data_IF_878997958426
#
_entry.id   IF_878997958426
#
_cell.length_a   1.000
_cell.length_b   1.000
_cell.length_c   1.000
_cell.angle_alpha   90.00
_cell.angle_beta   90.00
_cell.angle_gamma   90.00
#
_symmetry.space_group_name_H-M   'P 1'
#
loop_
_entity.id
_entity.type
_entity.pdbx_description
1 polymer ?
#
# COMPACT_ATOMS: atom_id res chain seq x y z
N UNK A 1 7.06 -18.49 -0.45
CA UNK A 1 7.80 -17.75 -0.51
C UNK A 1 7.11 -16.25 -0.50
N UNK A 2 7.22 -15.33 0.27
CA UNK A 2 6.72 -13.54 0.09
C UNK A 2 7.46 -12.66 -0.86
N UNK A 3 6.41 -12.08 -1.40
CA UNK A 3 6.83 -11.20 -2.41
C UNK A 3 6.57 -10.44 -2.84
N UNK A 4 6.98 -8.25 -3.22
CA UNK A 4 6.08 -7.51 -3.51
C UNK A 4 6.67 -7.46 -5.27
N UNK A 5 5.28 -7.73 -5.88
CA UNK A 5 5.49 -7.95 -7.36
C UNK A 5 4.94 -6.59 -7.88
N UNK A 6 5.20 -6.34 -8.95
CA UNK A 6 4.37 -5.21 -9.97
C UNK A 6 3.58 -5.36 -10.23
N UNK A 7 2.67 -4.34 -10.28
CA UNK A 7 0.85 -4.68 -11.35
C UNK A 7 1.34 -5.57 -12.51
N UNK A 8 0.65 -5.75 -12.49
CA UNK A 8 0.40 -6.85 -14.50
C UNK A 8 -0.72 -6.99 -14.67
N UNK A 9 -1.16 -6.28 -15.80
CA UNK A 9 -2.51 -6.32 -16.46
C UNK A 9 -2.94 -8.05 -17.14
N UNK A 10 -2.03 -8.83 -17.46
CA UNK A 10 -2.19 -10.29 -16.92
C UNK A 10 -3.04 -11.15 -16.24
N UNK A 11 -2.72 -10.44 -14.74
CA UNK A 11 -3.16 -11.08 -13.37
C UNK A 11 -5.21 -10.51 -12.87
N UNK A 12 -5.22 -9.70 -14.16
CA UNK A 12 -6.62 -8.91 -13.95
C UNK A 12 -7.93 -10.07 -13.07
N UNK A 13 -7.95 -11.36 -13.37
CA UNK A 13 -8.82 -12.09 -12.60
C UNK A 13 -8.43 -12.60 -11.29
N UNK A 14 -7.37 -12.66 -10.84
CA UNK A 14 -6.55 -13.11 -9.67
C UNK A 14 -6.88 -11.34 -8.79
N UNK A 15 -6.88 -10.44 -9.64
CA UNK A 15 -6.83 -9.11 -8.84
C UNK A 15 -8.43 -9.07 -8.23
N UNK A 16 -9.31 -9.49 -9.20
CA UNK A 16 -10.27 -9.21 -9.20
C UNK A 16 -10.93 -10.21 -7.77
N UNK A 17 -10.87 -11.49 -7.83
CA UNK A 17 -11.20 -12.24 -6.57
C UNK A 17 -10.41 -11.83 -5.30
N UNK A 18 -9.30 -11.17 -5.49
CA UNK A 18 -8.69 -10.61 -4.27
C UNK A 18 -9.35 -9.29 -4.16
N UNK A 19 -9.34 -8.51 -5.19
CA UNK A 19 -10.36 -7.59 -4.63
C UNK A 19 -11.57 -7.48 -3.90
N UNK A 20 -12.32 -8.24 -4.44
CA UNK A 20 -13.87 -8.39 -4.11
C UNK A 20 -14.06 -8.99 -2.39
N UNK A 21 -13.01 -9.59 -1.99
CA UNK A 21 -13.21 -10.14 -0.62
C UNK A 21 -13.19 -9.34 0.49
N UNK A 22 -12.59 -7.93 -0.08
CA UNK A 22 -12.46 -6.69 0.56
C UNK A 22 -13.97 -6.02 0.70
N UNK A 23 -14.99 -6.31 -0.12
CA UNK A 23 -16.40 -6.03 -0.06
C UNK A 23 -16.16 -4.42 -0.02
N UNK A 24 -17.11 -3.91 0.72
CA UNK A 24 -17.12 -2.83 1.30
C UNK A 24 -16.15 -1.90 2.09
N UNK A 25 -14.70 -2.36 2.41
CA UNK A 25 -14.08 -2.09 3.11
C UNK A 25 -13.22 -1.43 2.18
N UNK A 26 -12.46 -0.33 3.08
CA UNK A 26 -11.33 0.17 2.14
C UNK A 26 -10.29 -0.32 2.10
N UNK A 27 -9.68 -0.54 0.69
CA UNK A 27 -8.24 -0.92 0.36
C UNK A 27 -7.09 0.06 0.62
N UNK A 28 -6.38 -0.40 1.61
CA UNK A 28 -5.50 0.39 2.02
C UNK A 28 -4.28 -0.07 1.26
N UNK A 29 -3.43 1.06 0.28
CA UNK A 29 -2.49 0.87 -0.24
C UNK A 29 -2.48 0.04 -1.65
N UNK A 30 -3.94 -0.37 -2.34
CA UNK A 30 -4.71 -0.56 -3.49
C UNK A 30 -4.79 -0.04 -4.07
N UNK A 31 -4.74 1.57 -3.80
CA UNK A 31 -4.36 2.56 -4.89
C UNK A 31 -5.17 2.75 -6.12
N UNK A 32 -6.38 2.40 -5.48
CA UNK A 32 -7.74 2.63 -6.51
C UNK A 32 -8.06 3.90 -6.76
N UNK A 33 -7.51 4.49 -5.49
CA UNK A 33 -8.35 6.12 -5.95
C UNK A 33 -9.50 6.58 -6.30
N UNK A 34 -9.70 6.97 -6.91
CA UNK A 34 -11.26 7.52 -7.55
C UNK A 34 -12.29 6.29 -8.15
N UNK A 35 -11.13 5.46 -9.19
CA UNK A 35 -11.60 4.26 -9.70
C UNK A 35 -13.07 3.15 -8.58
N UNK A 36 -13.58 1.93 -8.74
CA UNK A 36 -14.46 1.07 -8.13
C UNK A 36 -13.78 0.15 -8.17
N UNK A 37 -13.88 -1.00 -7.97
CA UNK A 37 -13.77 -2.14 -8.15
C UNK A 37 -14.79 -2.94 -9.40
N UNK A 38 -15.85 -2.14 -9.15
CA UNK A 38 -17.00 -2.51 -10.71
C UNK A 38 -16.24 -1.79 -11.67
N UNK A 39 -15.75 -1.33 -12.12
CA UNK A 39 -15.02 0.25 -12.74
C UNK A 39 -13.67 -1.26 -13.65
N UNK A 40 -12.94 -1.56 -12.54
CA UNK A 40 -11.94 -2.71 -12.96
C UNK A 40 -12.00 -3.83 -13.57
N UNK A 41 -14.20 -4.35 -13.44
CA UNK A 41 -13.92 -5.36 -14.14
C UNK A 41 -13.72 -5.54 -15.67
N UNK A 42 -13.49 -4.47 -16.27
CA UNK A 42 -13.07 -4.25 -17.83
C UNK A 42 -12.15 -4.33 -17.67
N UNK A 43 -11.42 -5.35 -18.66
CA UNK A 43 -10.02 -5.48 -18.64
C UNK A 43 -8.81 -4.51 -19.40
N UNK A 44 -9.94 -3.78 -20.49
CA UNK A 44 -9.38 -2.67 -21.06
C UNK A 44 -9.10 -1.55 -19.84
N UNK A 45 -9.90 -0.90 -19.18
CA UNK A 45 -10.03 0.08 -17.88
C UNK A 45 -8.91 -0.86 -16.93
N UNK A 46 -9.46 -1.97 -16.27
CA UNK A 46 -8.18 -2.26 -15.49
C UNK A 46 -6.77 -2.25 -16.49
N UNK A 47 -6.24 -2.22 -17.65
CA UNK A 47 -4.39 -2.55 -18.22
C UNK A 47 -4.54 -1.07 -18.32
N UNK A 48 -5.23 0.09 -18.37
CA UNK A 48 -5.12 1.22 -18.47
C UNK A 48 -4.63 1.59 -16.73
N UNK A 49 -5.62 1.16 -15.72
CA UNK A 49 -5.35 1.84 -14.77
C UNK A 49 -4.10 0.94 -14.18
N UNK A 50 -3.47 -0.17 -14.58
CA UNK A 50 -2.09 -0.74 -14.16
C UNK A 50 -1.25 0.10 -15.20
N UNK A 51 -1.13 0.46 -16.18
CA UNK A 51 -0.39 1.28 -16.78
C UNK A 51 -0.33 2.52 -16.11
N UNK A 52 -1.01 2.98 -15.43
CA UNK A 52 -1.08 4.48 -14.78
C UNK A 52 -0.40 4.16 -13.63
N UNK A 53 -0.59 3.58 -12.95
CA UNK A 53 0.27 2.69 -11.80
C UNK A 53 1.58 2.49 -12.06
N UNK A 54 2.09 1.93 -12.78
CA UNK A 54 3.51 2.18 -12.81
C UNK A 54 3.73 3.69 -13.80
N UNK A 55 3.24 4.20 -14.18
CA UNK A 55 3.90 5.55 -14.45
C UNK A 55 4.11 7.12 -13.46
N UNK A 56 3.15 6.34 -12.67
CA UNK A 56 3.11 7.54 -11.41
C UNK A 56 4.62 6.59 -10.76
N UNK A 57 5.11 5.98 -10.79
CA UNK A 57 6.66 5.70 -10.04
C UNK A 57 7.52 7.04 -10.55
N UNK A 58 7.36 7.75 -11.51
CA UNK A 58 8.00 8.97 -11.66
C UNK A 58 7.00 10.26 -11.76
N UNK A 59 7.57 11.10 -10.77
CA UNK A 59 7.60 12.06 -10.47
C UNK A 59 6.93 13.03 -11.63
N UNK A 60 7.54 13.04 -12.71
CA UNK A 60 7.05 13.67 -14.50
C UNK A 60 5.98 13.64 -15.06
N UNK A 61 4.87 12.63 -14.20
CA UNK A 61 4.19 11.95 -14.70
C UNK A 61 2.73 11.91 -13.77
N UNK A 62 3.08 12.45 -12.68
CA UNK A 62 1.98 12.72 -11.74
C UNK A 62 1.51 13.76 -11.60
N UNK A 63 0.16 13.56 -11.36
CA UNK A 63 -0.97 15.19 -11.01
C UNK A 63 -0.43 15.88 -10.00
N UNK A 64 -0.40 17.15 -10.32
CA UNK A 64 0.51 18.19 -9.08
C UNK A 64 -0.60 17.87 -7.46
N UNK A 65 -1.65 17.68 -7.55
CA UNK A 65 -2.09 17.30 -6.61
C UNK A 65 -1.97 15.51 -5.77
N UNK A 66 -0.91 15.07 -6.65
CA UNK A 66 -0.72 13.50 -5.88
C UNK A 66 0.87 13.78 -5.78
N UNK A 67 1.47 12.82 -5.20
CA UNK A 67 3.09 12.42 -5.21
C UNK A 67 3.36 11.56 -5.70
N UNK A 68 4.58 11.06 -6.32
CA UNK A 68 4.92 9.97 -6.71
C UNK A 68 4.98 8.92 -5.98
N UNK A 69 4.42 7.08 -6.61
CA UNK A 69 4.09 6.51 -5.72
C UNK A 69 4.69 4.75 -6.32
N UNK A 70 5.07 4.03 -5.44
CA UNK A 70 5.33 2.72 -6.11
C UNK A 70 4.06 1.76 -5.54
N UNK A 71 3.38 1.41 -6.31
CA UNK A 71 2.33 0.13 -5.91
C UNK A 71 3.26 -1.29 -6.06
N UNK A 72 2.91 -1.79 -5.59
CA UNK A 72 3.17 -3.49 -5.40
C UNK A 72 1.77 -4.34 -4.84
N UNK A 73 1.71 -5.68 -5.35
CA UNK A 73 1.05 -6.27 -4.46
C UNK A 73 1.73 -7.34 -3.92
N UNK A 74 1.27 -8.33 -2.73
CA UNK A 74 1.49 -8.85 -1.75
C UNK A 74 1.53 -10.51 -2.80
N UNK A 75 2.17 -11.38 -3.52
CA UNK A 75 2.06 -12.35 -3.47
C UNK A 75 3.05 -13.73 -2.74
N UNK A 76 2.19 -14.47 -2.05
CA UNK A 76 2.75 -15.36 -1.62
C UNK A 76 2.57 -16.78 -2.43
N UNK A 77 3.78 -17.12 -2.47
CA UNK A 77 4.09 -18.58 -3.77
C UNK A 77 3.24 -18.48 -4.87
N UNK A 78 3.25 -17.27 -5.43
CA UNK A 78 3.07 -17.26 -6.56
C UNK A 78 1.37 -16.13 -6.86
N UNK A 79 1.05 -16.71 -5.39
CA UNK A 79 -0.73 -15.94 -5.34
C UNK A 79 -0.86 -14.50 -5.17
N UNK A 80 -1.38 -13.86 -5.61
CA UNK A 80 -2.04 -12.56 -4.97
C UNK A 80 -2.79 -12.53 -3.59
N UNK A 81 -1.75 -12.00 -2.34
CA UNK A 81 -2.77 -11.94 -0.94
C UNK A 81 -2.86 -10.39 -0.96
N UNK A 82 -2.41 -9.82 -1.07
CA UNK A 82 -2.62 -8.02 -0.90
C UNK A 82 -2.12 -7.05 -1.46
N UNK A 83 -2.29 -5.81 -1.16
CA UNK A 83 -2.04 -4.57 -1.90
C UNK A 83 -1.00 -3.79 -0.74
N UNK A 84 0.15 -3.41 -1.39
CA UNK A 84 0.99 -2.25 -0.88
C UNK A 84 1.24 -0.91 -1.89
N UNK A 85 1.50 0.08 -1.02
CA UNK A 85 1.84 1.15 -1.69
C UNK A 85 2.64 1.98 -1.11
N UNK A 86 3.79 2.32 -2.02
CA UNK A 86 5.13 3.58 -1.22
C UNK A 86 4.99 4.69 -1.49
N UNK A 87 4.42 5.90 -1.66
CA UNK A 87 4.63 7.59 -1.89
C UNK A 87 5.71 8.02 -1.68
N UNK A 88 6.64 8.36 -2.40
CA UNK A 88 7.68 8.75 -2.33
C UNK A 88 8.43 10.02 -1.93
N UNK A 89 7.32 10.97 -1.36
CA UNK A 89 6.88 11.83 -0.68
C UNK A 89 5.90 12.27 0.29
N UNK A 90 5.51 13.00 1.24
CA UNK A 90 4.42 13.13 1.85
C UNK A 90 4.08 15.12 1.86
N UNK A 91 2.72 14.93 1.03
CA UNK A 91 2.11 16.34 0.87
C UNK A 91 1.50 16.45 2.56
N UNK A 92 1.09 17.94 2.38
CA UNK A 92 0.39 18.25 3.70
C UNK A 92 -0.81 16.88 3.97
N UNK A 93 -1.48 16.27 3.18
CA UNK A 93 -2.76 15.03 3.45
C UNK A 93 -1.82 13.81 3.91
N UNK A 94 -0.69 13.53 3.36
CA UNK A 94 0.00 12.16 3.83
C UNK A 94 0.63 12.73 5.32
N UNK A 95 1.30 13.57 5.54
CA UNK A 95 1.75 14.04 6.92
C UNK A 95 0.58 13.32 7.94
N UNK A 96 -0.49 14.42 7.53
CA UNK A 96 -1.66 13.55 8.76
C UNK A 96 -2.09 12.86 9.16
N UNK A 97 -2.38 11.92 7.62
CA UNK A 97 -3.49 11.24 7.57
C UNK A 97 -2.98 9.38 6.42
N UNK A 98 -1.70 10.22 5.84
CA UNK A 98 -1.71 8.92 4.95
C UNK A 98 -0.66 8.22 5.07
N UNK A 99 0.57 8.97 5.40
CA UNK A 99 2.08 8.37 5.29
C UNK A 99 2.56 7.44 3.84
N UNK A 100 3.87 7.51 4.32
CA UNK A 100 4.32 6.97 2.93
C UNK A 100 4.22 5.67 2.38
N UNK A 101 3.94 4.60 3.82
CA UNK A 101 2.84 3.09 3.43
C UNK A 101 1.61 3.03 3.21
N UNK A 102 0.82 2.55 2.63
CA UNK A 102 -0.16 1.82 2.68
C UNK A 102 -0.19 0.40 2.15
N UNK A 103 -0.97 -0.58 3.08
CA UNK A 103 -0.95 -1.99 3.06
C UNK A 103 -2.42 -2.77 2.91
N UNK A 104 -2.82 -3.32 2.88
CA UNK A 104 -4.46 -4.79 2.80
C UNK A 104 -4.06 -6.17 2.65
N UNK A 105 -4.14 -6.65 3.90
CA UNK A 105 -4.20 -8.23 3.01
C UNK A 105 -5.39 -8.86 2.73
N UNK A 106 -6.02 -9.34 1.82
CA UNK A 106 -6.90 -10.34 2.22
C UNK A 106 -7.45 -10.35 2.82
N UNK A 107 -8.92 -10.77 3.30
CA UNK A 107 -9.19 -11.33 4.01
C UNK A 107 -8.81 -13.00 4.80
N UNK A 108 -9.25 -13.75 3.96
CA UNK A 108 -8.97 -15.11 4.24
C UNK A 108 -7.58 -15.12 4.66
N UNK A 109 -6.54 -14.22 4.51
CA UNK A 109 -5.01 -14.47 4.34
C UNK A 109 -4.63 -13.64 5.79
N UNK A 110 -5.23 -12.64 6.75
CA UNK A 110 -5.02 -12.25 7.45
C UNK A 110 -4.59 -13.04 8.66
N UNK A 111 -3.70 -12.94 10.18
CA UNK A 111 -3.08 -13.44 10.68
C UNK A 111 -2.16 -13.99 10.74
N UNK A 112 -1.46 -14.37 9.28
CA UNK A 112 -0.05 -15.33 8.74
C UNK A 112 0.91 -14.56 8.87
N UNK A 113 0.87 -13.48 9.45
CA UNK A 113 2.23 -12.60 9.38
C UNK A 113 2.67 -11.49 7.90
N UNK A 114 1.40 -11.83 6.96
CA UNK A 114 2.44 -11.45 5.83
C UNK A 114 1.86 -9.57 5.60
N UNK A 115 1.61 -8.82 6.66
CA UNK A 115 1.22 -7.26 6.71
C UNK A 115 3.15 -7.52 6.68
N UNK A 116 3.25 -8.02 7.80
CA UNK A 116 4.49 -7.57 8.79
C UNK A 116 5.70 -7.89 7.92
N UNK A 117 5.91 -9.15 6.94
CA UNK A 117 6.47 -8.94 6.47
C UNK A 117 6.69 -8.44 5.00
N UNK A 118 5.26 -8.04 4.60
CA UNK A 118 5.28 -7.36 2.87
C UNK A 118 5.56 -5.77 3.52
N UNK A 119 5.62 -5.22 4.79
CA UNK A 119 5.85 -3.87 5.45
C UNK A 119 7.94 -4.12 5.78
N UNK A 120 8.51 -5.07 6.04
CA UNK A 120 9.80 -5.55 6.27
C UNK A 120 10.39 -4.44 4.61
N UNK A 121 9.88 -5.95 3.63
CA UNK A 121 10.27 -5.33 2.43
C UNK A 121 9.70 -4.21 1.52
N UNK A 122 8.57 -3.34 2.02
CA UNK A 122 8.25 -2.17 1.49
C UNK A 122 9.68 -1.00 2.60
N UNK A 123 9.98 -1.45 3.62
CA UNK A 123 10.89 -0.21 3.92
C UNK A 123 12.37 -0.59 3.29
N UNK A 124 12.92 -1.80 3.15
CA UNK A 124 14.00 -2.03 1.61
C UNK A 124 13.52 -1.32 0.56
N UNK A 125 12.16 -1.17 -0.33
CA UNK A 125 12.37 -0.47 -1.18
C UNK A 125 12.24 1.10 -0.57
N UNK A 126 11.85 1.64 0.24
CA UNK A 126 12.44 2.85 1.27
C UNK A 126 13.48 3.80 1.31
N UNK A 127 14.34 2.69 1.24
CA UNK A 127 16.28 2.83 1.27
C UNK A 127 16.67 3.14 -0.02
N UNK A 128 16.39 2.37 -1.23
CA UNK A 128 16.44 2.13 -2.38
C UNK A 128 15.96 3.49 -3.07
N UNK A 129 14.77 4.32 -2.54
CA UNK A 129 14.70 5.24 -2.88
C UNK A 129 14.92 6.94 -2.10
N UNK A 130 15.44 6.46 -0.76
CA UNK A 130 16.58 7.70 -0.57
C UNK A 130 15.41 7.97 0.75
N UNK A 131 14.55 7.51 1.29
CA UNK A 131 13.72 7.49 2.23
C UNK A 131 14.37 7.37 3.55
N UNK A 132 14.61 8.69 4.07
CA UNK A 132 15.47 8.15 5.65
C UNK A 132 14.83 7.87 6.58
N UNK A 133 13.50 8.38 6.18
CA UNK A 133 12.29 8.15 7.57
C UNK A 133 10.77 8.20 7.34
N UNK A 134 10.37 7.02 7.31
CA UNK A 134 9.41 6.38 6.90
C UNK A 134 8.25 6.84 7.82
N UNK A 135 6.87 7.58 7.84
CA UNK A 135 6.01 7.71 8.18
C UNK A 135 5.01 6.95 8.10
N UNK A 136 4.31 5.78 8.69
CA UNK A 136 3.07 4.95 8.47
C UNK A 136 2.19 5.26 9.61
N UNK A 137 0.98 5.25 9.10
CA UNK A 137 -0.06 5.85 9.74
C UNK A 137 -1.34 4.58 9.65
N UNK A 138 -1.80 4.18 10.99
CA UNK A 138 -3.04 3.39 10.70
C UNK A 138 -4.38 4.14 11.45
N UNK A 139 -5.68 3.68 11.99
CA UNK A 139 -6.41 4.10 12.35
C UNK A 139 -6.51 3.68 14.28
N UNK A 140 -6.93 4.12 15.21
CA UNK A 140 -6.43 4.38 16.43
C UNK A 140 -6.66 3.24 16.85
N UNK A 141 -7.89 2.84 16.48
CA UNK A 141 -8.79 1.68 16.82
C UNK A 141 -8.41 -0.16 16.13
N UNK A 142 -7.17 0.20 15.19
CA UNK A 142 -6.46 -0.82 14.13
C UNK A 142 -5.38 -1.38 15.49
N UNK A 143 -5.70 -2.38 15.77
CA UNK A 143 -4.31 -3.18 16.94
C UNK A 143 -3.66 -3.89 15.92
N UNK A 144 -4.53 -4.61 15.17
CA UNK A 144 -3.31 -5.42 14.04
C UNK A 144 -2.38 -4.56 13.55
N UNK A 145 -2.90 -2.74 12.91
CA UNK A 145 -2.07 -2.27 11.88
C UNK A 145 -1.19 -1.98 12.49
N UNK A 146 -1.65 -0.96 14.26
CA UNK A 146 -0.54 -1.08 14.32
C UNK A 146 0.83 -1.73 15.20
N UNK A 147 0.35 -3.03 15.63
CA UNK A 147 1.75 -4.42 15.85
C UNK A 147 2.45 -4.18 14.46
N UNK A 148 2.01 -4.14 13.37
CA UNK A 148 2.60 -4.62 11.99
C UNK A 148 3.62 -3.38 12.13
N UNK A 149 3.24 -2.31 12.33
CA UNK A 149 4.17 -1.19 12.39
C UNK A 149 5.10 -1.84 13.16
N UNK A 150 4.64 -1.29 14.35
CA UNK A 150 5.95 -1.27 15.93
C UNK A 150 6.71 -2.98 15.76
N UNK A 151 6.49 -3.90 14.95
CA UNK A 151 7.48 -4.87 14.49
C UNK A 151 8.52 -4.48 13.74
N UNK A 152 8.20 -3.39 12.86
CA UNK A 152 8.99 -3.08 11.48
C UNK A 152 9.68 -2.52 12.48
N UNK A 153 9.80 -1.76 13.40
CA UNK A 153 10.51 -0.30 14.02
C UNK A 153 9.56 0.64 14.12
N UNK A 154 8.48 0.54 13.86
CA UNK A 154 7.76 2.04 14.27
C UNK A 154 7.65 2.30 15.81
N UNK A 155 8.09 3.77 15.89
CA UNK A 155 7.70 4.52 16.81
C UNK A 155 6.83 5.31 16.89
N UNK A 156 5.92 5.62 17.46
CA UNK A 156 4.77 6.15 17.74
C UNK A 156 5.27 7.69 18.25
N UNK A 157 4.71 8.92 17.64
CA UNK A 157 5.02 10.24 17.32
C UNK A 157 3.70 10.70 18.10
N UNK A 158 2.24 10.69 17.46
CA UNK A 158 1.38 11.23 18.27
C UNK A 158 -0.18 10.41 17.43
N UNK A 159 -1.09 10.89 18.00
CA UNK A 159 -2.94 10.38 17.57
C UNK A 159 -3.23 11.96 16.79
N UNK A 160 -3.50 11.77 15.75
CA UNK A 160 -4.14 13.28 15.09
C UNK A 160 -5.14 12.56 14.82
N UNK A 161 -6.79 12.99 15.16
CA UNK A 161 -7.66 12.80 14.55
C UNK A 161 -8.04 11.20 14.38
N UNK A 162 -8.01 10.62 15.19
CA UNK A 162 -8.38 9.06 15.10
C UNK A 162 -7.31 8.06 14.65
N UNK A 163 -5.74 8.61 13.72
CA UNK A 163 -4.85 7.89 13.33
C UNK A 163 -4.02 7.75 14.37
N UNK A 164 -2.92 7.37 14.56
CA UNK A 164 -1.96 6.79 15.15
C UNK A 164 -0.57 7.15 13.64
N UNK A 165 0.08 7.68 14.44
CA UNK A 165 1.17 8.29 13.59
C UNK A 165 2.92 7.51 14.21
N UNK A 166 3.34 6.80 13.34
CA UNK A 166 4.41 5.86 13.52
C UNK A 166 5.72 6.52 12.95
N UNK A 167 7.21 6.60 13.26
CA UNK A 167 7.83 6.63 12.14
C UNK A 167 9.16 5.77 12.22
N UNK A 168 9.44 5.33 11.11
CA UNK A 168 10.52 4.02 11.25
C UNK A 168 11.62 5.06 10.64
N UNK A 169 12.89 5.16 11.48
CA UNK A 169 14.32 5.57 10.91
C UNK A 169 15.09 4.38 10.17
N UNK A 170 15.21 4.56 9.12
CA UNK A 170 15.90 3.83 8.35
C UNK A 170 17.16 3.64 8.59
N UNK A 171 18.32 2.74 8.13
CA UNK A 171 19.90 3.29 8.83
C UNK A 171 20.27 3.26 7.46
#
# INVERSE_FOLDING_TARGET
MLELVRPDASRHVEWLAMAEEFGRDRIDGGAVGSQTVDELRDPAAFAAWVAMLLDHERDENVPAELVASTTRWVAVDGRLVGFLSIRHELNDFLRELGGHIGYAIRPAERGKGYATAATALALDECRRLGIARVLVTCDETNVASATVIERNGGVLEDVRGAKRRYWVTLP
#
